data_IF_916131089613
#
_entry.id   IF_916131089613
#
_cell.length_a   1.000
_cell.length_b   1.000
_cell.length_c   1.000
_cell.angle_alpha   90.00
_cell.angle_beta   90.00
_cell.angle_gamma   90.00
#
_symmetry.space_group_name_H-M   'P 1'
#
loop_
_entity.id
_entity.type
_entity.pdbx_description
1 polymer ?
#
# COMPACT_ATOMS: atom_id res chain seq x y z
N UNK A 1 0.00 9.89 -6.43
CA UNK A 1 -0.98 10.58 -7.06
C UNK A 1 0.16 12.34 -7.69
N UNK A 2 0.82 12.67 -7.19
CA UNK A 2 1.72 13.81 -7.10
C UNK A 2 2.95 13.54 -6.74
N UNK A 3 4.08 14.08 -7.14
CA UNK A 3 5.57 14.07 -6.44
C UNK A 3 5.43 14.48 -5.45
N UNK A 4 5.27 15.68 -5.60
CA UNK A 4 5.03 17.03 -4.01
C UNK A 4 3.94 15.99 -3.34
N UNK A 5 3.57 16.38 -2.08
CA UNK A 5 2.59 16.34 -1.60
C UNK A 5 1.20 17.32 -1.48
N UNK A 6 2.10 18.85 -1.30
CA UNK A 6 1.59 19.95 -1.34
C UNK A 6 1.08 20.26 -2.85
N UNK A 7 0.99 19.54 -3.87
CA UNK A 7 0.75 19.85 -5.02
C UNK A 7 -0.20 18.96 -4.94
N UNK A 8 -0.45 17.92 -4.37
CA UNK A 8 -1.81 16.69 -4.05
C UNK A 8 -2.97 17.93 -3.74
N UNK A 9 -2.12 18.34 -2.20
CA UNK A 9 -3.38 19.11 -1.31
C UNK A 9 -4.11 20.30 -2.51
N UNK A 10 -3.01 20.67 -2.97
CA UNK A 10 -3.91 21.59 -3.98
C UNK A 10 -4.60 20.97 -5.06
N UNK A 11 -4.28 19.88 -5.58
CA UNK A 11 -5.23 19.12 -6.48
C UNK A 11 -6.89 18.75 -5.85
N UNK A 12 -6.88 18.38 -4.66
CA UNK A 12 -8.00 17.67 -3.57
C UNK A 12 -8.55 19.51 -3.69
N UNK A 13 -8.11 20.39 -3.18
CA UNK A 13 -8.87 21.77 -2.80
C UNK A 13 -9.39 22.00 -4.07
N UNK A 14 -8.79 22.18 -5.47
CA UNK A 14 -9.23 22.41 -6.58
C UNK A 14 -10.20 21.60 -6.95
N UNK A 15 -10.66 20.21 -6.84
CA UNK A 15 -11.30 19.26 -7.09
C UNK A 15 -12.59 19.45 -6.32
N UNK A 16 -12.81 19.85 -5.07
CA UNK A 16 -13.66 20.39 -4.17
C UNK A 16 -14.48 21.57 -4.63
N UNK A 17 -13.41 22.74 -4.89
CA UNK A 17 -14.11 23.75 -5.71
C UNK A 17 -15.02 23.72 -6.88
N UNK A 18 -14.35 22.92 -7.57
CA UNK A 18 -14.90 22.73 -8.92
C UNK A 18 -16.25 21.60 -8.83
N UNK A 19 -16.02 20.61 -8.01
CA UNK A 19 -17.25 19.87 -6.91
C UNK A 19 -16.53 18.50 -8.21
N UNK A 20 -15.47 18.64 -8.72
CA UNK A 20 -15.45 17.26 -9.51
C UNK A 20 -14.43 16.05 -8.63
N UNK A 21 -15.02 14.80 -9.08
CA UNK A 21 -14.77 14.01 -8.30
C UNK A 21 -12.77 13.59 -8.64
N UNK A 22 -12.09 13.61 -7.56
CA UNK A 22 -10.87 12.95 -7.75
C UNK A 22 -10.16 11.50 -6.84
N UNK A 23 -10.00 10.57 -7.60
CA UNK A 23 -9.14 9.23 -6.74
C UNK A 23 -7.79 8.77 -7.50
N UNK A 24 -7.56 8.13 -6.58
CA UNK A 24 -5.96 7.68 -7.04
C UNK A 24 -5.87 6.45 -7.21
N UNK A 25 -5.56 5.27 -8.30
CA UNK A 25 -5.18 3.97 -8.63
C UNK A 25 -4.72 3.53 -7.74
N UNK A 26 -5.20 3.49 -6.12
CA UNK A 26 -4.49 2.20 -5.39
C UNK A 26 -5.39 0.77 -5.53
N UNK A 27 -5.33 0.21 -6.60
CA UNK A 27 -5.62 -0.97 -7.03
C UNK A 27 -5.63 -2.10 -6.30
N UNK A 28 -4.85 -2.32 -4.90
CA UNK A 28 -4.57 -3.32 -4.09
C UNK A 28 -5.91 -3.19 -3.30
N UNK A 29 -6.48 -2.29 -2.81
CA UNK A 29 -7.89 -2.13 -2.44
C UNK A 29 -9.17 -3.23 -3.30
N UNK A 30 -8.65 -2.90 -3.95
CA UNK A 30 -9.65 -3.92 -5.00
C UNK A 30 -9.55 -5.51 -5.24
N UNK A 31 -8.31 -6.00 -4.66
CA UNK A 31 -8.00 -6.78 -4.81
C UNK A 31 -8.27 -7.49 -3.82
N UNK A 32 -9.23 -9.25 -4.59
CA UNK A 32 -10.20 -9.28 -3.74
C UNK A 32 -9.58 -10.20 -2.26
N UNK A 33 -8.41 -10.78 -2.38
CA UNK A 33 -7.85 -11.20 -1.51
C UNK A 33 -7.37 -10.22 -0.16
N UNK A 34 -7.21 -9.21 -1.25
CA UNK A 34 -6.51 -8.55 0.29
C UNK A 34 -8.06 -7.76 1.58
N UNK A 35 -8.58 -7.73 0.06
CA UNK A 35 -10.60 -7.17 0.89
C UNK A 35 -11.07 -8.24 1.36
N UNK A 36 -10.43 -9.53 1.33
CA UNK A 36 -10.87 -10.89 2.31
C UNK A 36 -10.05 -10.74 3.50
N UNK A 37 -8.57 -10.76 3.44
CA UNK A 37 -7.63 -10.30 4.94
C UNK A 37 -8.26 -8.97 5.38
N UNK A 38 -8.28 -7.80 4.60
CA UNK A 38 -9.38 -6.85 5.84
C UNK A 38 -10.41 -7.03 6.43
N UNK A 39 -11.65 -8.04 5.93
CA UNK A 39 -12.43 -8.78 6.59
C UNK A 39 -12.13 -9.29 7.69
N UNK A 40 -11.05 -10.24 7.47
CA UNK A 40 -10.47 -11.27 8.82
C UNK A 40 -10.28 -9.90 9.95
N UNK A 41 -9.25 -9.10 9.41
CA UNK A 41 -8.71 -8.02 10.47
C UNK A 41 -10.00 -7.51 11.03
N UNK A 42 -11.21 -6.81 10.39
CA UNK A 42 -11.99 -6.13 10.78
C UNK A 42 -12.83 -6.63 12.07
N UNK A 43 -13.20 -8.17 11.68
CA UNK A 43 -14.02 -9.20 12.16
C UNK A 43 -13.36 -10.14 13.63
N UNK A 44 -11.97 -9.62 13.73
CA UNK A 44 -11.06 -10.18 14.51
C UNK A 44 -10.63 -11.66 14.57
N UNK A 45 -11.08 -12.23 13.40
CA UNK A 45 -11.01 -13.36 13.61
C UNK A 45 -9.58 -14.76 13.53
N UNK A 46 -9.17 -13.67 13.35
CA UNK A 46 -7.46 -14.22 14.02
C UNK A 46 -6.93 -13.35 15.37
N UNK A 47 -7.52 -13.17 15.95
CA UNK A 47 -7.02 -11.24 17.00
C UNK A 47 -6.48 -10.06 16.01
N UNK A 48 -5.63 -9.56 17.08
CA UNK A 48 -5.45 -8.17 16.09
C UNK A 48 -4.35 -8.49 15.74
N UNK A 49 -4.22 -7.71 14.46
CA UNK A 49 -3.54 -7.31 13.98
C UNK A 49 -1.95 -6.61 13.88
N UNK A 50 -0.81 -7.33 14.02
CA UNK A 50 0.14 -6.89 14.78
C UNK A 50 1.39 -6.52 13.97
N UNK A 51 1.50 -6.82 13.39
CA UNK A 51 2.59 -6.28 12.04
C UNK A 51 1.73 -7.08 10.31
N UNK A 52 2.53 -5.88 9.35
CA UNK A 52 2.44 -6.42 7.90
C UNK A 52 3.69 -5.95 7.79
N UNK A 53 4.28 -7.42 6.68
CA UNK A 53 5.47 -7.59 5.63
C UNK A 53 5.03 -7.32 4.18
N UNK A 54 5.85 -6.32 3.45
CA UNK A 54 5.34 -6.43 1.84
C UNK A 54 6.55 -6.74 1.16
N UNK A 55 6.21 -7.38 0.05
CA UNK A 55 7.67 -7.87 -0.91
C UNK A 55 7.20 -7.67 -2.79
N UNK A 56 7.50 -6.63 -2.83
CA UNK A 56 7.26 -6.39 -4.37
C UNK A 56 8.83 -6.07 -5.04
N UNK A 57 8.85 -7.16 -5.91
CA UNK A 57 10.08 -7.75 -6.79
C UNK A 57 10.06 -8.12 -8.14
N UNK A 58 10.36 -6.98 -9.30
CA UNK A 58 10.67 -7.51 -10.30
C UNK A 58 11.60 -6.45 -11.22
N UNK A 59 12.10 -7.00 -12.40
CA UNK A 59 12.68 -6.17 -13.58
C UNK A 59 12.36 -4.87 -13.23
N UNK A 60 13.02 -4.44 -13.24
CA UNK A 60 12.58 -2.63 -14.20
C UNK A 60 11.79 -2.24 -15.18
N UNK A 61 10.42 -1.94 -14.71
CA UNK A 61 9.70 -1.83 -16.48
C UNK A 61 10.68 -0.44 -17.09
N UNK A 62 10.53 -0.95 -18.20
CA UNK A 62 11.65 0.06 -19.48
C UNK A 62 10.59 1.50 -19.98
N UNK A 63 9.20 1.63 -19.42
CA UNK A 63 8.80 2.85 -19.54
C UNK A 63 9.25 3.97 -18.43
N UNK A 64 9.40 3.36 -17.23
CA UNK A 64 9.74 4.01 -15.89
C UNK A 64 10.92 4.74 -16.04
N UNK A 65 11.13 6.39 -15.69
CA UNK A 65 12.53 6.60 -16.16
C UNK A 65 11.60 8.11 -15.10
N UNK A 66 11.20 8.36 -14.71
CA UNK A 66 11.03 9.53 -14.38
C UNK A 66 11.03 9.73 -12.47
N UNK A 67 10.76 8.59 -11.65
CA UNK A 67 10.84 8.40 -10.49
C UNK A 67 11.17 7.33 -10.35
N UNK A 68 11.48 7.06 -8.86
CA UNK A 68 11.85 5.62 -8.13
C UNK A 68 11.11 4.91 -7.89
N UNK A 69 11.72 3.58 -6.86
CA UNK A 69 11.33 2.62 -6.89
C UNK A 69 9.92 3.16 -5.55
N UNK A 70 10.20 3.86 -5.10
CA UNK A 70 9.46 4.01 -3.75
C UNK A 70 8.02 5.07 -4.13
N UNK A 71 8.05 6.00 -5.16
CA UNK A 71 6.33 5.87 -5.95
C UNK A 71 6.39 5.47 -7.03
N UNK A 72 6.82 4.67 -7.67
CA UNK A 72 6.32 4.15 -8.49
C UNK A 72 5.60 2.72 -7.70
N UNK A 73 6.50 2.07 -6.93
CA UNK A 73 5.96 0.79 -6.27
C UNK A 73 5.32 0.69 -4.95
N UNK A 74 6.36 1.47 -3.97
CA UNK A 74 5.96 1.46 -2.95
C UNK A 74 5.01 1.99 -2.13
N UNK A 75 4.28 2.69 -2.87
CA UNK A 75 3.10 4.15 -2.43
C UNK A 75 2.05 3.10 -2.39
N UNK A 76 2.35 1.70 -3.29
CA UNK A 76 0.48 0.83 -3.15
C UNK A 76 0.66 0.46 -2.07
N UNK A 77 1.92 -0.46 -1.26
CA UNK A 77 1.82 -1.14 -0.26
C UNK A 77 2.41 -0.27 0.72
N UNK A 78 2.49 0.99 1.06
CA UNK A 78 2.27 2.24 1.85
C UNK A 78 0.49 2.44 2.03
N UNK A 79 0.10 2.45 1.24
CA UNK A 79 -1.32 2.57 0.93
C UNK A 79 -2.46 1.43 1.36
N UNK A 80 -1.33 0.00 0.98
CA UNK A 80 -2.10 -0.91 1.40
C UNK A 80 -2.46 -1.21 2.88
N UNK A 81 -0.77 -1.08 3.72
CA UNK A 81 -0.56 -1.08 4.96
C UNK A 81 -1.64 0.08 6.25
N UNK A 82 -1.50 1.40 5.62
CA UNK A 82 -2.19 2.23 6.33
C UNK A 82 -4.00 1.87 5.99
N UNK A 83 -4.45 0.98 4.74
CA UNK A 83 -5.69 0.84 5.07
C UNK A 83 -6.44 -0.49 5.88
N UNK A 84 -5.33 -1.59 5.51
CA UNK A 84 -5.41 -2.85 6.40
C UNK A 84 -5.29 -2.09 7.92
N UNK A 85 -4.42 -1.17 8.82
CA UNK A 85 -4.60 -0.92 9.95
C UNK A 85 -5.65 0.22 10.52
N UNK A 86 -6.36 0.57 9.41
CA UNK A 86 -7.11 1.95 9.33
C UNK A 86 -6.60 2.99 10.05
N UNK A 87 -5.05 3.15 10.11
CA UNK A 87 -4.41 4.11 10.53
C UNK A 87 -3.40 4.88 9.94
N UNK A 88 -2.78 6.38 9.71
CA UNK A 88 -1.59 6.59 9.01
C UNK A 88 -0.29 6.36 10.49
N UNK A 89 0.71 5.87 9.72
CA UNK A 89 1.75 5.93 10.48
C UNK A 89 2.13 7.00 10.93
N UNK A 90 2.93 7.21 12.63
CA UNK A 90 3.51 7.79 13.36
C UNK A 90 4.87 8.03 12.72
N UNK A 91 5.70 6.93 12.44
CA UNK A 91 7.41 6.74 12.15
C UNK A 91 7.46 6.32 10.79
N UNK A 92 8.63 6.79 9.53
CA UNK A 92 9.29 5.94 8.77
C UNK A 92 10.54 6.24 9.09
N UNK A 93 11.27 4.75 8.85
CA UNK A 93 12.38 4.10 8.73
C UNK A 93 12.22 3.57 7.45
N UNK A 94 13.60 4.51 5.98
CA UNK A 94 13.61 3.96 5.08
C UNK A 94 14.88 3.89 4.78
N UNK A 95 15.57 3.00 3.90
CA UNK A 95 17.01 2.60 3.14
C UNK A 95 16.35 2.03 1.89
N UNK A 96 17.15 3.11 0.95
CA UNK A 96 17.00 2.70 -0.38
C UNK A 96 18.54 3.24 -1.30
N UNK A 97 18.68 2.83 -2.36
CA UNK A 97 19.69 3.24 -2.88
C UNK A 97 19.34 2.66 -4.69
N UNK A 98 20.64 2.86 -5.20
CA UNK A 98 20.26 2.46 -6.77
C UNK A 98 21.56 1.99 -7.62
N UNK A 99 21.11 1.38 -8.33
CA UNK A 99 22.42 0.24 -9.11
C UNK A 99 22.04 0.37 -10.72
N UNK A 100 21.09 0.32 -11.22
CA UNK A 100 20.71 0.35 -12.56
C UNK A 100 19.80 1.51 -13.55
N UNK A 101 19.11 2.62 -12.26
CA UNK A 101 18.29 3.33 -12.54
C UNK A 101 18.94 5.15 -12.35
N UNK A 102 18.80 6.28 -12.62
CA UNK A 102 18.94 7.33 -12.10
C UNK A 102 18.50 7.77 -10.80
N UNK A 103 17.31 7.09 -9.92
CA UNK A 103 16.38 7.35 -9.03
C UNK A 103 16.95 6.08 -8.34
N UNK A 104 15.76 6.07 -7.15
CA UNK A 104 16.66 4.67 -5.93
C UNK A 104 15.82 3.59 -7.09
N UNK A 105 16.35 2.10 -6.56
CA UNK A 105 16.01 1.12 -7.49
C UNK A 105 15.47 -0.09 -6.84
N UNK A 106 15.99 0.02 -5.58
CA UNK A 106 15.27 -0.67 -4.31
C UNK A 106 15.46 -0.19 -3.42
N UNK A 107 14.62 -0.46 -2.30
CA UNK A 107 13.87 0.33 -1.32
C UNK A 107 13.62 -0.49 0.11
N UNK A 108 13.94 -0.48 1.17
CA UNK A 108 12.93 -1.05 2.53
C UNK A 108 12.80 0.05 3.17
N UNK A 109 11.63 -0.19 3.55
CA UNK A 109 10.60 0.90 4.22
C UNK A 109 10.02 0.38 5.47
N UNK A 110 10.18 0.87 6.60
CA UNK A 110 9.41 0.29 8.17
C UNK A 110 8.46 1.79 8.32
N UNK A 111 7.09 1.28 8.58
CA UNK A 111 6.22 2.34 8.77
C UNK A 111 6.08 1.64 10.75
N UNK A 112 6.24 2.42 11.76
CA UNK A 112 5.33 1.87 13.21
C UNK A 112 4.37 3.26 13.50
N UNK A 113 3.20 2.14 13.77
CA UNK A 113 1.57 3.18 14.30
C UNK A 113 1.68 2.56 14.99
N UNK A 114 0.85 3.58 15.78
CA UNK A 114 0.26 3.18 17.13
C UNK A 114 -0.13 2.14 17.92
N UNK A 115 -0.18 2.01 19.27
CA UNK A 115 0.17 0.39 19.74
C UNK A 115 1.36 -0.78 19.18
N UNK A 116 2.59 -0.25 18.88
CA UNK A 116 3.55 -0.94 18.92
C UNK A 116 3.29 -2.03 17.55
N UNK A 117 2.40 -1.10 16.33
CA UNK A 117 2.12 -2.02 15.44
C UNK A 117 3.16 -2.17 14.16
N UNK A 118 3.44 -2.33 13.45
CA UNK A 118 4.83 -2.06 12.27
C UNK A 118 3.89 -2.84 10.70
N UNK A 119 4.71 -2.30 10.36
CA UNK A 119 4.70 -2.83 8.68
C UNK A 119 6.26 -2.01 7.78
N UNK A 120 6.53 -3.65 7.01
CA UNK A 120 8.04 -3.23 6.63
C UNK A 120 7.30 -3.85 4.74
N UNK A 121 7.66 -2.82 4.30
CA UNK A 121 7.88 -3.06 2.52
C UNK A 121 9.34 -2.97 1.69
N UNK A 122 9.93 -3.70 1.28
CA UNK A 122 10.33 -4.75 0.53
C UNK A 122 10.44 -4.31 -0.55
N UNK A 123 10.80 -3.43 -1.75
CA UNK A 123 10.38 -3.38 -2.74
C UNK A 123 12.07 -3.17 -4.10
N UNK A 124 12.25 -3.77 -5.03
CA UNK A 124 13.10 -3.66 -5.72
C UNK A 124 12.69 -3.98 -7.31
N UNK A 125 13.42 -3.32 -8.45
CA UNK A 125 14.04 -3.35 -9.63
C UNK A 125 14.98 -4.46 -10.28
N UNK A 126 15.48 -5.21 -9.54
CA UNK A 126 16.89 -6.19 -9.61
C UNK A 126 16.53 -7.60 -9.52
N UNK A 127 15.34 -7.84 -9.14
CA UNK A 127 15.04 -9.50 -8.69
C UNK A 127 14.40 -10.21 -10.61
N UNK A 128 14.99 -10.87 -10.82
CA UNK A 128 14.42 -11.36 -12.21
C UNK A 128 13.04 -11.89 -12.43
N UNK A 129 12.82 -12.28 -11.04
CA UNK A 129 11.08 -12.90 -10.96
C UNK A 129 10.59 -11.79 -10.41
N UNK A 130 8.93 -11.91 -10.62
CA UNK A 130 8.28 -10.86 -9.96
C UNK A 130 7.57 -11.58 -8.93
N UNK A 131 7.74 -11.02 -7.76
CA UNK A 131 6.91 -11.68 -6.95
C UNK A 131 6.18 -9.80 -5.98
N UNK A 132 5.15 -10.40 -5.99
CA UNK A 132 3.86 -9.52 -4.91
C UNK A 132 2.89 -10.31 -4.27
N UNK A 133 3.76 -9.98 -2.51
CA UNK A 133 2.55 -10.73 -1.60
C UNK A 133 3.04 -10.23 -0.43
N UNK A 134 2.16 -10.45 0.73
CA UNK A 134 2.48 -10.00 1.84
C UNK A 134 1.93 -10.87 3.07
N UNK A 135 2.28 -10.93 3.95
CA UNK A 135 2.22 -11.41 5.59
C UNK A 135 1.29 -10.38 6.42
N UNK A 136 0.31 -10.89 6.84
CA UNK A 136 0.13 -9.98 7.96
C UNK A 136 -0.67 -11.20 9.35
N UNK A 137 0.42 -10.51 9.90
CA UNK A 137 0.82 -11.28 11.52
C UNK A 137 -0.16 -10.75 12.58
N UNK A 138 -1.40 -11.92 12.81
CA UNK A 138 -2.06 -11.25 14.09
C UNK A 138 -1.80 -11.77 15.30
N UNK A 139 -2.48 -11.91 16.42
CA UNK A 139 -2.27 -12.73 17.62
C UNK A 139 -2.24 -14.20 17.22
N UNK A 140 -3.46 -14.67 16.88
CA UNK A 140 -4.03 -16.17 16.69
C UNK A 140 -3.54 -16.59 15.12
N UNK A 141 -2.91 -15.91 14.06
CA UNK A 141 -2.68 -16.50 12.83
C UNK A 141 -1.79 -15.55 11.93
N UNK A 142 -0.99 -16.11 11.40
CA UNK A 142 -0.18 -15.94 9.79
C UNK A 142 -1.07 -15.53 8.63
N UNK A 143 -1.14 -14.44 8.49
CA UNK A 143 -1.78 -14.75 6.85
C UNK A 143 -0.96 -14.58 5.40
N UNK A 144 -0.69 -15.10 4.75
CA UNK A 144 -0.01 -14.90 3.32
C UNK A 144 -1.11 -14.47 2.53
N UNK A 145 -0.81 -13.40 1.79
CA UNK A 145 -1.63 -13.10 0.28
C UNK A 145 -0.12 -12.57 -0.48
N UNK A 146 -1.19 -13.29 -1.53
CA UNK A 146 -0.42 -13.05 -2.94
C UNK A 146 -1.29 -12.28 -4.09
N UNK A 147 -0.67 -11.36 -4.36
CA UNK A 147 -1.41 -10.33 -5.59
C UNK A 147 -1.70 -10.41 -6.74
N UNK A 148 -1.03 -11.14 -7.16
CA UNK A 148 -0.93 -12.16 -8.49
C UNK A 148 -1.99 -12.95 -8.80
N UNK A 149 -1.93 -13.82 -8.04
CA UNK A 149 -2.51 -15.36 -7.76
C UNK A 149 -4.04 -14.64 -7.12
N UNK A 150 -4.29 -13.69 -5.47
CA UNK A 150 -5.20 -13.75 -5.52
C UNK A 150 -5.70 -14.88 -4.08
N UNK A 151 -4.31 -15.62 -4.02
CA UNK A 151 -4.34 -17.28 -3.13
C UNK A 151 -4.06 -16.04 -1.53
N UNK A 152 -4.68 -16.87 -0.59
CA UNK A 152 -4.41 -16.90 0.87
C UNK A 152 -4.39 -18.16 1.38
N UNK A 153 -3.33 -17.78 2.11
CA UNK A 153 -2.96 -19.28 3.46
C UNK A 153 -3.00 -18.71 4.74
N UNK A 154 -3.90 -19.53 5.42
CA UNK A 154 -3.82 -19.12 7.01
C UNK A 154 -3.17 -20.26 7.23
N UNK A 155 -1.79 -19.73 8.73
CA UNK A 155 -1.40 -20.51 9.21
C UNK A 155 -1.85 -20.22 10.61
N UNK A 156 -2.48 -21.47 11.92
CA UNK A 156 -2.54 -20.94 12.91
C UNK A 156 -1.54 -22.42 13.76
N UNK A 157 -1.68 -22.43 15.13
CA UNK A 157 -1.43 -23.84 16.25
C UNK A 157 -2.01 -24.78 15.20
N UNK A 158 -3.06 -24.63 14.64
CA UNK A 158 -4.05 -25.92 14.54
C UNK A 158 -3.51 -26.06 13.19
N UNK A 159 -2.86 -25.69 12.22
CA UNK A 159 -2.53 -26.32 10.90
C UNK A 159 -2.76 -25.02 10.30
N UNK A 160 -2.99 -25.26 8.88
CA UNK A 160 -2.85 -24.43 7.74
C UNK A 160 -4.07 -24.67 6.75
N UNK A 161 -4.73 -23.30 6.27
CA UNK A 161 -5.78 -23.33 5.54
C UNK A 161 -5.32 -22.74 4.20
N UNK A 162 -6.08 -22.92 3.19
CA UNK A 162 -5.99 -22.20 2.53
C UNK A 162 -7.77 -21.55 1.48
N UNK A 163 -8.15 -20.94 1.62
CA UNK A 163 -9.57 -20.78 1.56
C UNK A 163 -9.77 -20.23 0.46
N UNK A 164 -10.94 -20.88 -0.69
CA UNK A 164 -10.71 -21.14 -1.90
C UNK A 164 -11.56 -19.31 -2.24
N UNK A 165 -10.69 -18.73 -2.99
CA UNK A 165 -11.07 -17.31 -3.71
C UNK A 165 -11.79 -16.87 -4.71
N UNK A 166 -13.06 -16.29 -5.39
CA UNK A 166 -13.12 -15.81 -6.78
C UNK A 166 -12.12 -14.78 -7.22
N UNK A 167 -11.59 -15.39 -8.03
CA UNK A 167 -10.34 -14.64 -9.02
C UNK A 167 -11.52 -13.29 -9.64
N UNK A 168 -11.01 -12.50 -9.62
CA UNK A 168 -11.42 -11.19 -10.09
C UNK A 168 -10.35 -10.22 -10.52
N UNK A 169 -10.39 -9.56 -11.78
CA UNK A 169 -9.79 -8.34 -12.09
C UNK A 169 -10.04 -7.40 -11.21
N UNK A 170 -8.80 -7.14 -10.30
CA UNK A 170 -9.06 -5.67 -9.12
C UNK A 170 -9.02 -4.14 -9.85
N UNK A 171 -8.63 -4.12 -11.02
CA UNK A 171 -8.71 -2.61 -12.18
C UNK A 171 -10.15 -2.51 -12.63
N UNK A 172 -10.67 -4.13 -12.90
CA UNK A 172 -12.51 -3.90 -13.33
C UNK A 172 -12.97 -3.04 -12.62
N UNK A 173 -12.76 -3.57 -11.09
CA UNK A 173 -13.73 -3.19 -9.70
C UNK A 173 -13.35 -1.93 -9.38
N UNK A 174 -11.93 -1.52 -9.64
CA UNK A 174 -11.32 0.13 -9.23
C UNK A 174 -12.87 0.84 -10.20
N UNK A 175 -12.05 1.07 -11.72
CA UNK A 175 -12.99 1.64 -12.61
C UNK A 175 -14.24 1.45 -12.45
N UNK A 176 -15.11 0.28 -12.23
CA UNK A 176 -16.79 0.31 -11.71
C UNK A 176 -16.61 1.14 -10.71
N UNK A 177 -16.27 1.01 -9.28
CA UNK A 177 -16.12 1.77 -8.27
C UNK A 177 -16.10 3.36 -8.32
N UNK A 178 -15.16 3.91 -9.59
CA UNK A 178 -15.23 5.01 -10.15
C UNK A 178 -16.47 5.76 -10.47
N UNK A 179 -17.06 4.84 -11.51
CA UNK A 179 -17.61 5.05 -12.11
C UNK A 179 -19.36 5.40 -11.48
N UNK A 180 -19.30 4.19 -10.57
CA UNK A 180 -20.46 4.03 -9.58
C UNK A 180 -20.62 4.91 -8.78
N UNK A 181 -19.30 6.30 -8.13
CA UNK A 181 -19.32 6.91 -7.48
C UNK A 181 -19.83 8.71 -8.55
N UNK A 182 -19.43 8.48 -9.92
CA UNK A 182 -19.78 9.67 -10.58
C UNK A 182 -21.42 9.70 -10.40
N UNK A 183 -22.16 8.30 -10.74
CA UNK A 183 -23.53 8.56 -10.59
C UNK A 183 -23.76 8.37 -9.16
N UNK A 184 -23.51 8.89 -8.38
CA UNK A 184 -23.96 8.63 -6.97
C UNK A 184 -24.24 7.38 -6.11
N UNK A 185 -23.90 6.25 -6.53
CA UNK A 185 -24.41 4.95 -6.21
C UNK A 185 -23.93 4.61 -5.09
N UNK A 186 -22.86 4.97 -4.80
CA UNK A 186 -21.43 4.63 -3.76
C UNK A 186 -20.39 5.94 -3.96
N UNK A 187 -20.03 6.01 -2.55
CA UNK A 187 -18.78 6.44 -2.51
C UNK A 187 -17.47 5.70 -2.62
N UNK A 188 -16.06 6.70 -3.36
CA UNK A 188 -15.28 6.91 -3.54
C UNK A 188 -14.20 5.66 -2.29
N UNK A 189 -14.03 4.61 -2.63
CA UNK A 189 -13.19 3.72 -2.13
C UNK A 189 -11.49 3.75 -1.54
N UNK A 190 -11.24 5.08 -2.45
CA UNK A 190 -10.11 5.59 -2.27
C UNK A 190 -10.06 7.20 -2.12
N UNK A 191 -10.09 7.80 -1.26
CA UNK A 191 -10.65 9.21 -0.65
C UNK A 191 -9.15 10.00 -1.05
N UNK A 192 -9.40 11.09 -2.29
CA UNK A 192 -8.31 11.99 -2.52
C UNK A 192 -7.01 11.96 -1.04
N UNK A 193 -7.13 12.72 -0.31
CA UNK A 193 -7.02 12.87 0.85
C UNK A 193 -5.96 11.42 1.46
N UNK A 194 -6.25 10.48 1.59
CA UNK A 194 -5.43 9.05 1.73
C UNK A 194 -4.56 9.19 0.92
N UNK A 195 -4.62 9.50 -0.43
CA UNK A 195 -3.59 9.57 -1.56
C UNK A 195 -2.45 10.41 -1.40
N UNK A 196 -3.02 11.61 -0.84
CA UNK A 196 -1.90 13.07 -0.30
C UNK A 196 -1.11 12.32 1.13
N UNK A 197 -1.87 11.37 1.95
CA UNK A 197 -1.18 11.18 2.62
C UNK A 197 -0.28 9.73 2.52
N UNK A 198 -0.29 8.97 1.28
CA UNK A 198 0.45 8.23 0.80
C UNK A 198 1.61 8.70 0.02
N UNK A 199 1.71 9.91 -0.51
CA UNK A 199 2.68 10.75 -0.94
C UNK A 199 3.67 11.84 0.13
N UNK A 200 2.95 12.12 1.50
CA UNK A 200 3.75 12.57 2.45
C UNK A 200 4.74 11.33 3.26
N UNK A 201 3.98 10.14 3.36
CA UNK A 201 4.70 9.24 3.55
C UNK A 201 5.91 8.72 2.60
N UNK A 202 5.85 8.74 1.47
CA UNK A 202 6.95 8.61 -0.06
C UNK A 202 7.63 9.48 0.31
N UNK A 203 7.73 10.90 0.49
CA UNK A 203 9.27 12.07 0.63
C UNK A 203 8.91 11.40 2.25
N UNK A 204 8.86 11.25 3.12
CA UNK A 204 9.46 10.99 4.28
C UNK A 204 10.27 9.48 4.04
N UNK A 205 9.71 8.48 3.61
CA UNK A 205 10.43 7.75 3.12
C UNK A 205 12.21 7.85 2.64
N UNK A 206 12.16 9.03 1.34
CA UNK A 206 13.30 9.22 1.13
C UNK A 206 14.13 10.20 1.68
N UNK A 207 13.47 11.35 2.83
CA UNK A 207 14.39 12.15 3.37
C UNK A 207 14.76 11.09 4.78
N UNK A 208 14.28 10.14 5.07
CA UNK A 208 14.62 9.34 6.25
C UNK A 208 16.11 8.50 5.43
N UNK A 209 16.06 8.18 4.25
CA UNK A 209 16.88 6.78 3.52
C UNK A 209 17.64 8.17 3.38
N UNK A 210 17.55 9.32 3.03
CA UNK A 210 19.12 10.35 2.90
C UNK A 210 19.76 10.85 4.01
N UNK A 211 18.93 10.99 5.59
CA UNK A 211 19.64 11.42 6.42
C UNK A 211 20.12 10.10 7.42
N UNK A 212 19.60 8.66 7.32
CA UNK A 212 20.11 7.58 7.97
C UNK A 212 19.06 7.80 9.39
N UNK A 213 18.05 8.24 9.23
CA UNK A 213 17.44 8.21 11.06
C UNK A 213 15.81 8.59 10.55
N UNK A 214 14.95 7.95 11.62
CA UNK A 214 13.72 8.13 11.62
C UNK A 214 12.80 9.36 11.46
N UNK A 215 11.88 9.46 10.69
CA UNK A 215 11.06 10.40 10.34
C UNK A 215 10.02 10.18 10.96
N UNK A 216 9.60 10.97 11.75
CA UNK A 216 8.44 11.33 12.26
C UNK A 216 7.11 11.99 11.62
N UNK A 217 5.83 11.32 11.81
CA UNK A 217 4.97 11.99 10.83
C UNK A 217 3.84 12.64 11.61
N UNK A 218 3.43 13.91 11.33
CA UNK A 218 1.77 14.48 11.72
C UNK A 218 0.86 14.26 10.81
N UNK A 219 0.10 12.92 10.10
CA UNK A 219 -0.73 12.65 9.61
C UNK A 219 -1.89 12.42 9.97
N UNK A 220 -3.24 13.45 10.16
CA UNK A 220 -4.29 13.37 10.61
C UNK A 220 -5.53 12.53 9.59
#
# INVERSE_FOLDING_TARGET
MTYLSEDGERLVEEAKKKKVILTCGYIERFNPAVARVKDFIRSKKFGDLIRLEFYREHRMPPHIKDVGIIYDTSVHDIDTAMWLFDEAPELVFAKSGKINHEHEDFATIMLGFQNNKIATISSNWITPTRVRNFNAVCTDARIFSDFITQEIRIETENGSESPEAKKVEPLSLEIKNFLDSIEGKNELTVKPEQAVNVTKIAEAALLSSQKGVPIYLDIK
#
